data_IF_362121742692
#
_entry.id   IF_362121742692
#
_cell.length_a   1.000
_cell.length_b   1.000
_cell.length_c   1.000
_cell.angle_alpha   90.00
_cell.angle_beta   90.00
_cell.angle_gamma   90.00
#
_symmetry.space_group_name_H-M   'P 1'
#
loop_
_entity.id
_entity.type
_entity.pdbx_description
1 polymer ?
#
# COMPACT_ATOMS: atom_id res chain seq x y z
N UNK A 1 17.92 6.41 -45.14
CA UNK A 1 17.82 6.09 -43.73
C UNK A 1 18.62 5.92 -43.22
N UNK A 2 19.32 6.54 -42.44
CA UNK A 2 20.63 6.64 -41.69
C UNK A 2 20.33 6.02 -40.16
N UNK A 3 21.57 5.09 -40.34
CA UNK A 3 21.80 4.01 -38.94
C UNK A 3 23.28 4.90 -37.99
N UNK A 4 22.98 5.63 -37.01
CA UNK A 4 24.56 5.77 -35.75
C UNK A 4 23.92 5.16 -34.74
N UNK A 5 25.08 4.65 -34.31
CA UNK A 5 25.45 3.87 -32.71
C UNK A 5 25.14 5.23 -32.06
N UNK A 6 24.29 5.29 -30.94
CA UNK A 6 23.74 5.57 -30.08
C UNK A 6 23.54 5.09 -28.41
N UNK A 7 24.69 5.67 -27.47
CA UNK A 7 24.46 5.15 -26.65
C UNK A 7 23.41 5.92 -25.13
N UNK A 8 22.65 4.91 -24.51
CA UNK A 8 21.64 5.70 -24.07
C UNK A 8 21.42 5.00 -22.40
N UNK A 9 20.84 4.97 -21.15
CA UNK A 9 20.15 4.20 -20.62
C UNK A 9 19.05 3.45 -20.94
N UNK A 10 18.56 2.24 -20.81
CA UNK A 10 17.80 1.50 -21.73
C UNK A 10 16.95 1.01 -20.54
N UNK A 11 15.89 0.96 -20.52
CA UNK A 11 15.21 0.05 -19.31
C UNK A 11 15.19 -1.44 -19.41
N UNK A 12 15.62 -2.29 -17.89
CA UNK A 12 15.75 -3.63 -18.18
C UNK A 12 14.69 -4.28 -16.98
N UNK A 13 14.19 -5.46 -17.38
CA UNK A 13 13.30 -6.23 -16.21
C UNK A 13 14.25 -6.14 -14.80
N UNK A 14 13.57 -5.51 -14.04
CA UNK A 14 14.16 -5.74 -12.61
C UNK A 14 14.75 -6.97 -12.06
N UNK A 15 14.09 -8.09 -12.42
CA UNK A 15 14.26 -9.57 -11.89
C UNK A 15 15.44 -9.99 -12.66
N UNK A 16 15.17 -10.15 -13.96
CA UNK A 16 15.98 -11.03 -15.16
C UNK A 16 17.20 -9.89 -15.45
N UNK A 17 17.57 -9.03 -15.18
CA UNK A 17 18.32 -7.86 -15.81
C UNK A 17 18.13 -7.95 -16.91
N UNK A 18 17.69 -8.36 -18.10
CA UNK A 18 17.16 -8.35 -19.71
C UNK A 18 16.85 -7.25 -20.22
N UNK A 19 17.41 -6.31 -21.41
CA UNK A 19 16.19 -5.14 -21.74
C UNK A 19 15.08 -5.63 -22.15
N UNK A 20 14.06 -4.58 -21.82
CA UNK A 20 12.45 -4.86 -21.90
C UNK A 20 12.30 -4.48 -23.35
N UNK A 21 11.32 -5.10 -23.93
CA UNK A 21 10.51 -4.46 -25.43
C UNK A 21 9.18 -3.80 -24.96
N UNK A 22 9.12 -3.02 -25.66
CA UNK A 22 7.64 -2.12 -25.98
C UNK A 22 7.30 -2.79 -26.46
N UNK A 23 5.62 -3.39 -26.20
CA UNK A 23 4.39 -3.59 -27.13
C UNK A 23 3.43 -2.51 -26.80
N UNK A 24 3.07 -1.97 -27.60
CA UNK A 24 1.11 -1.58 -27.33
C UNK A 24 0.39 -2.64 -27.64
N UNK A 25 -0.91 -2.82 -26.56
CA UNK A 25 -1.75 -3.50 -26.64
C UNK A 25 -2.88 -2.91 -26.14
N UNK A 26 -4.23 -3.23 -26.38
CA UNK A 26 -5.34 -2.65 -26.15
C UNK A 26 -5.05 -2.74 -24.34
N UNK A 27 -5.02 -2.07 -23.52
CA UNK A 27 -5.72 -1.81 -22.33
C UNK A 27 -6.75 -0.83 -21.56
N UNK A 28 -6.74 -0.75 -20.41
CA UNK A 28 -8.10 -0.57 -19.63
C UNK A 28 -8.02 0.31 -18.80
N UNK A 29 -8.13 1.81 -18.99
CA UNK A 29 -7.80 2.79 -17.96
C UNK A 29 -9.12 3.62 -17.07
N UNK A 30 -8.67 3.95 -15.87
CA UNK A 30 -9.38 5.15 -15.41
C UNK A 30 -9.20 5.94 -15.64
N UNK A 31 -10.19 7.29 -16.39
CA UNK A 31 -10.16 8.40 -16.83
C UNK A 31 -10.07 9.33 -15.63
N UNK A 32 -9.00 10.15 -15.36
CA UNK A 32 -8.67 11.00 -14.42
C UNK A 32 -9.36 12.62 -14.88
N UNK A 33 -9.52 12.46 -16.15
CA UNK A 33 -10.56 14.16 -16.15
C UNK A 33 -11.84 13.58 -16.40
N UNK A 34 -12.54 12.52 -16.44
CA UNK A 34 -13.68 12.11 -16.29
C UNK A 34 -14.56 12.09 -15.01
N UNK A 35 -15.63 13.43 -15.14
CA UNK A 35 -16.49 13.36 -13.62
C UNK A 35 -15.31 14.32 -13.27
N UNK A 36 -14.41 14.65 -13.39
CA UNK A 36 -13.46 15.30 -12.14
C UNK A 36 -12.46 15.00 -11.56
N UNK A 37 -12.39 13.74 -11.73
CA UNK A 37 -12.06 12.70 -10.58
C UNK A 37 -10.34 13.29 -10.15
N UNK A 38 -9.68 13.73 -10.72
CA UNK A 38 -8.28 14.16 -10.35
C UNK A 38 -8.33 15.61 -9.90
N UNK A 39 -9.34 16.46 -10.00
CA UNK A 39 -9.82 17.35 -9.34
C UNK A 39 -10.23 16.94 -7.87
N UNK A 40 -11.47 16.52 -7.75
CA UNK A 40 -11.91 16.14 -6.93
C UNK A 40 -10.64 15.33 -5.59
N UNK A 41 -10.03 14.59 -6.31
CA UNK A 41 -9.20 13.88 -5.29
C UNK A 41 -7.63 14.94 -4.93
N UNK A 42 -7.52 15.72 -5.87
CA UNK A 42 -6.97 16.61 -4.58
C UNK A 42 -7.53 17.86 -4.22
N UNK A 43 -8.49 18.26 -4.28
CA UNK A 43 -9.11 19.21 -3.34
C UNK A 43 -9.71 18.52 -1.81
N UNK A 44 -9.79 17.08 -2.48
CA UNK A 44 -9.62 16.11 -1.08
C UNK A 44 -8.31 16.13 0.32
N UNK A 45 -7.25 16.38 -0.30
CA UNK A 45 -5.80 16.29 0.02
C UNK A 45 -5.77 17.55 0.89
N UNK A 46 -6.49 18.54 1.23
CA UNK A 46 -6.33 19.33 2.48
C UNK A 46 -7.07 18.96 3.52
N UNK A 47 -8.10 18.07 3.64
CA UNK A 47 -8.99 18.04 4.27
C UNK A 47 -8.48 16.52 5.42
N UNK A 48 -7.29 16.14 4.73
CA UNK A 48 -6.36 14.88 5.66
C UNK A 48 -5.63 15.49 6.59
N UNK A 49 -5.55 14.85 7.57
CA UNK A 49 -4.30 15.61 8.47
C UNK A 49 -2.84 14.91 8.06
N UNK A 50 -2.14 15.12 7.63
CA UNK A 50 -0.53 14.87 7.26
C UNK A 50 0.45 14.89 8.22
N UNK A 51 0.93 13.88 8.46
CA UNK A 51 1.99 13.55 9.40
C UNK A 51 3.43 12.80 8.70
N UNK A 52 4.03 13.33 8.17
CA UNK A 52 4.46 14.79 8.78
C UNK A 52 3.64 15.67 7.37
N UNK A 53 3.88 16.84 7.96
CA UNK A 53 3.43 18.24 7.06
C UNK A 53 3.61 17.99 5.61
N UNK A 54 4.72 17.84 5.22
CA UNK A 54 5.27 17.53 4.03
C UNK A 54 4.25 16.02 3.07
N UNK A 55 4.27 15.81 3.58
CA UNK A 55 3.03 14.38 3.15
C UNK A 55 2.19 15.22 2.36
N UNK A 56 1.12 16.54 2.85
CA UNK A 56 0.44 16.83 1.95
C UNK A 56 0.95 17.58 0.53
N UNK A 57 1.62 18.48 0.48
CA UNK A 57 2.70 18.92 -0.60
C UNK A 57 2.96 17.74 -1.56
N UNK A 58 3.81 16.73 -1.09
CA UNK A 58 4.04 15.34 -1.67
C UNK A 58 3.12 14.96 -2.75
N UNK A 59 1.74 14.65 -1.91
CA UNK A 59 0.71 13.74 -2.62
C UNK A 59 -0.14 14.87 -3.15
N UNK A 60 -0.23 16.28 -3.22
CA UNK A 60 -0.84 17.27 -4.39
C UNK A 60 -0.09 17.31 -5.66
N UNK A 61 1.26 17.39 -5.37
CA UNK A 61 2.38 17.18 -6.46
C UNK A 61 2.00 15.91 -7.50
N UNK A 62 1.77 14.65 -6.74
CA UNK A 62 1.75 13.64 -7.59
C UNK A 62 1.07 13.40 -8.28
N UNK A 63 -0.57 14.39 -7.71
CA UNK A 63 -1.44 14.10 -8.01
C UNK A 63 -1.66 15.58 -9.30
N UNK A 64 -0.80 16.23 -9.51
CA UNK A 64 -0.92 17.63 -10.20
C UNK A 64 -0.82 17.23 -11.77
N UNK A 65 -0.40 16.32 -12.57
CA UNK A 65 0.13 15.95 -13.56
C UNK A 65 -0.29 14.20 -13.78
N UNK A 66 -0.98 13.70 -12.90
CA UNK A 66 -1.32 12.41 -13.56
C UNK A 66 -2.31 12.17 -14.69
N UNK A 67 -1.86 11.03 -14.82
CA UNK A 67 -1.94 10.89 -16.17
C UNK A 67 -3.35 9.63 -16.31
N UNK A 68 -4.16 9.23 -17.27
CA UNK A 68 -5.28 8.05 -16.92
C UNK A 68 -4.60 6.85 -16.53
N UNK A 69 -5.13 6.24 -15.21
CA UNK A 69 -4.60 5.10 -15.19
C UNK A 69 -4.98 3.64 -15.45
N UNK A 70 -3.60 3.30 -16.11
CA UNK A 70 -4.03 1.67 -16.88
C UNK A 70 -3.99 0.93 -15.71
N UNK A 71 -5.05 -0.01 -15.70
CA UNK A 71 -5.81 -0.68 -14.28
C UNK A 71 -5.27 -2.49 -15.05
N UNK A 72 -5.45 -2.49 -16.34
CA UNK A 72 -5.01 -3.97 -16.59
C UNK A 72 -3.69 -4.12 -16.97
N UNK A 73 -3.65 -5.70 -16.49
CA UNK A 73 -2.09 -6.17 -16.53
C UNK A 73 -2.51 -7.77 -17.39
N UNK A 74 -1.12 -7.93 -18.74
CA UNK A 74 -1.46 -9.46 -18.62
C UNK A 74 -0.90 -10.18 -17.90
N UNK A 75 -1.12 -10.57 -17.38
CA UNK A 75 -1.12 -11.93 -16.46
C UNK A 75 -1.68 -13.09 -15.94
N UNK A 76 -0.86 -14.09 -15.58
CA UNK A 76 -1.98 -15.13 -15.25
C UNK A 76 -2.34 -15.36 -13.84
N UNK A 77 -2.47 -14.55 -12.99
CA UNK A 77 -2.63 -14.39 -11.32
C UNK A 77 -2.88 -13.41 -11.32
N UNK A 78 -3.83 -12.86 -10.78
CA UNK A 78 -4.52 -11.54 -10.19
C UNK A 78 -6.19 -11.41 -10.01
N UNK A 79 -6.80 -10.37 -9.44
CA UNK A 79 -8.18 -10.40 -9.60
C UNK A 79 -8.73 -10.37 -10.99
N UNK A 80 -9.32 -11.12 -11.66
CA UNK A 80 -10.12 -10.90 -13.37
C UNK A 80 -10.39 -9.51 -13.94
N UNK A 81 -10.14 -8.75 -14.85
CA UNK A 81 -11.21 -8.46 -15.41
C UNK A 81 -12.63 -8.82 -15.87
N UNK A 82 -13.33 -8.76 -15.44
CA UNK A 82 -14.73 -10.03 -15.61
C UNK A 82 -15.80 -8.62 -16.81
N UNK A 83 -15.37 -8.42 -17.99
CA UNK A 83 -16.05 -7.83 -19.02
C UNK A 83 -15.97 -8.49 -20.21
N UNK A 84 -16.92 -8.68 -21.26
CA UNK A 84 -17.34 -9.11 -22.36
C UNK A 84 -17.22 -7.84 -23.33
N UNK A 85 -16.28 -8.00 -24.64
CA UNK A 85 -16.44 -7.25 -25.30
C UNK A 85 -16.87 -7.69 -26.74
N UNK A 86 -17.82 -6.71 -27.43
CA UNK A 86 -18.00 -7.12 -28.93
C UNK A 86 -17.24 -7.39 -29.65
N UNK A 87 -16.55 -8.10 -30.28
CA UNK A 87 -15.49 -8.89 -30.81
C UNK A 87 -15.26 -7.89 -32.79
N UNK A 88 -16.28 -6.81 -32.90
CA UNK A 88 -16.09 -6.28 -34.08
C UNK A 88 -16.13 -4.91 -33.82
N UNK A 89 -16.76 -3.90 -32.48
CA UNK A 89 -16.76 -2.75 -32.16
C UNK A 89 -15.89 -2.50 -31.10
N UNK A 90 -15.22 -3.97 -30.36
CA UNK A 90 -14.58 -3.56 -28.96
C UNK A 90 -15.27 -2.80 -28.06
N UNK A 91 -16.68 -2.32 -27.63
CA UNK A 91 -17.69 -2.04 -27.34
C UNK A 91 -18.11 -3.10 -26.11
N UNK A 92 -18.31 -2.74 -24.87
CA UNK A 92 -18.64 -3.15 -23.56
C UNK A 92 -20.19 -4.08 -23.80
N UNK A 93 -20.25 -5.51 -23.54
CA UNK A 93 -21.94 -6.07 -23.73
C UNK A 93 -22.76 -5.05 -22.73
N UNK A 94 -23.66 -5.18 -23.03
CA UNK A 94 -24.94 -3.46 -22.69
C UNK A 94 -24.87 -4.03 -21.27
N UNK A 95 -25.59 -5.29 -20.70
CA UNK A 95 -25.68 -5.90 -19.02
C UNK A 95 -24.52 -6.45 -18.77
N UNK A 96 -23.11 -5.14 -19.15
CA UNK A 96 -22.08 -5.24 -18.04
C UNK A 96 -22.25 -5.26 -16.79
N UNK A 97 -23.15 -5.06 -16.17
CA UNK A 97 -23.27 -4.47 -14.83
C UNK A 97 -23.60 -6.30 -14.09
N UNK A 98 -24.51 -6.39 -14.82
CA UNK A 98 -25.50 -7.56 -14.31
C UNK A 98 -24.06 -8.65 -14.69
N UNK A 99 -23.20 -8.97 -15.57
CA UNK A 99 -22.48 -10.01 -15.89
C UNK A 99 -21.66 -9.69 -14.29
N UNK A 100 -20.71 -8.69 -14.32
CA UNK A 100 -20.10 -8.41 -13.09
C UNK A 100 -20.93 -8.70 -11.71
N UNK A 101 -21.77 -8.93 -11.38
CA UNK A 101 -22.58 -9.20 -10.02
C UNK A 101 -22.58 -10.66 -10.40
N UNK A 102 -23.09 -11.15 -11.07
CA UNK A 102 -23.22 -12.85 -11.66
C UNK A 102 -21.75 -13.27 -10.91
N UNK A 103 -20.79 -13.28 -11.90
CA UNK A 103 -19.25 -13.68 -12.01
C UNK A 103 -18.77 -13.19 -10.83
N UNK A 104 -19.10 -12.35 -9.99
CA UNK A 104 -18.44 -12.00 -8.43
C UNK A 104 -19.44 -13.28 -7.38
N UNK A 105 -20.88 -13.16 -7.33
CA UNK A 105 -21.59 -14.35 -7.10
C UNK A 105 -20.68 -15.50 -7.07
N UNK A 106 -20.06 -15.86 -8.24
CA UNK A 106 -19.38 -17.52 -8.96
C UNK A 106 -18.23 -17.15 -8.21
N UNK A 107 -17.03 -15.70 -8.22
CA UNK A 107 -15.98 -16.14 -7.31
C UNK A 107 -16.40 -16.16 -6.25
N UNK A 108 -17.40 -15.55 -5.30
CA UNK A 108 -17.52 -15.93 -4.34
C UNK A 108 -17.48 -17.29 -3.89
N UNK A 109 -18.37 -18.05 -4.89
CA UNK A 109 -18.71 -19.52 -3.89
C UNK A 109 -17.72 -20.29 -4.24
N UNK A 110 -16.67 -20.11 -5.64
CA UNK A 110 -16.04 -21.30 -6.43
C UNK A 110 -14.76 -20.62 -6.45
N UNK A 111 -14.18 -19.78 -6.05
CA UNK A 111 -13.08 -18.82 -6.38
C UNK A 111 -12.63 -18.38 -7.62
N UNK A 112 -11.36 -17.55 -7.91
CA UNK A 112 -11.12 -16.89 -8.85
C UNK A 112 -11.61 -17.34 -10.33
N UNK A 113 -10.72 -18.79 -10.41
CA UNK A 113 -10.83 -19.65 -11.45
C UNK A 113 -12.05 -19.46 -12.20
N UNK A 114 -13.32 -19.49 -10.95
CA UNK A 114 -15.02 -19.75 -11.94
C UNK A 114 -14.35 -18.46 -13.48
N UNK A 115 -13.90 -17.77 -13.44
CA UNK A 115 -14.50 -16.60 -14.23
C UNK A 115 -13.40 -17.45 -15.45
N UNK A 116 -12.58 -18.32 -15.64
CA UNK A 116 -11.42 -18.26 -16.39
C UNK A 116 -12.37 -19.55 -17.03
N UNK A 117 -13.26 -20.62 -16.43
CA UNK A 117 -14.02 -21.57 -16.46
C UNK A 117 -15.19 -21.80 -17.75
N UNK A 118 -15.65 -21.04 -16.83
CA UNK A 118 -17.13 -20.48 -17.33
C UNK A 118 -17.16 -19.84 -18.91
N UNK A 119 -18.12 -21.00 -19.62
CA UNK A 119 -18.41 -20.24 -21.15
C UNK A 119 -18.94 -18.98 -21.32
N UNK A 120 -18.90 -18.47 -22.30
CA UNK A 120 -19.73 -16.75 -22.64
C UNK A 120 -21.09 -16.86 -22.89
N UNK A 121 -21.97 -18.61 -23.47
CA UNK A 121 -23.38 -18.73 -23.47
C UNK A 121 -23.78 -19.05 -22.02
N UNK A 122 -22.92 -19.39 -21.20
CA UNK A 122 -23.69 -19.21 -19.24
C UNK A 122 -24.10 -17.41 -18.88
N UNK A 123 -23.15 -17.16 -19.16
CA UNK A 123 -23.86 -15.65 -19.03
C UNK A 123 -24.48 -14.64 -19.92
N UNK A 124 -24.18 -14.78 -20.92
CA UNK A 124 -25.49 -14.24 -22.17
C UNK A 124 -26.01 -15.11 -23.72
N UNK A 125 -26.94 -14.61 -23.90
CA UNK A 125 -27.55 -15.22 -25.08
C UNK A 125 -26.76 -14.89 -26.30
N UNK A 126 -26.25 -13.69 -26.52
CA UNK A 126 -25.69 -13.77 -27.75
C UNK A 126 -24.22 -12.90 -27.48
N UNK A 127 -23.91 -14.63 -26.70
CA UNK A 127 -22.57 -15.25 -26.59
C UNK A 127 -21.69 -15.32 -28.12
N UNK A 128 -21.76 -15.28 -29.15
CA UNK A 128 -21.02 -15.63 -30.41
C UNK A 128 -20.62 -14.35 -30.55
N UNK A 129 -21.41 -12.98 -30.70
CA UNK A 129 -20.82 -11.32 -30.58
C UNK A 129 -19.61 -11.19 -30.05
N UNK A 130 -19.50 -11.80 -28.14
CA UNK A 130 -19.01 -11.19 -27.43
C UNK A 130 -17.41 -12.44 -27.29
N UNK A 131 -16.23 -11.79 -26.86
CA UNK A 131 -15.44 -12.06 -26.01
C UNK A 131 -14.84 -11.79 -24.72
N UNK A 132 -14.20 -12.90 -24.00
CA UNK A 132 -14.27 -11.82 -22.87
C UNK A 132 -12.68 -11.60 -22.43
N UNK A 133 -12.53 -10.62 -22.01
CA UNK A 133 -11.29 -10.10 -21.28
C UNK A 133 -10.81 -11.06 -20.43
N UNK A 134 -9.25 -11.69 -20.84
CA UNK A 134 -8.29 -12.14 -20.35
C UNK A 134 -7.08 -11.65 -19.43
N UNK A 135 -7.13 -10.16 -18.90
CA UNK A 135 -6.72 -9.48 -18.59
C UNK A 135 -6.89 -9.40 -16.97
N UNK A 136 -6.06 -9.12 -16.06
CA UNK A 136 -6.67 -9.11 -14.49
C UNK A 136 -6.49 -7.33 -14.15
N UNK A 137 -6.61 -7.30 -12.85
CA UNK A 137 -6.53 -6.10 -12.56
C UNK A 137 -4.98 -5.74 -12.07
N UNK A 138 -4.71 -4.63 -12.14
CA UNK A 138 -3.60 -4.03 -11.29
C UNK A 138 -3.52 -4.03 -10.12
N UNK A 139 -2.78 -4.38 -8.90
CA UNK A 139 -2.33 -4.62 -7.53
C UNK A 139 -2.75 -3.92 -7.17
N UNK A 140 -2.11 -2.34 -7.25
CA UNK A 140 -2.55 -1.34 -6.55
C UNK A 140 -4.31 -0.75 -6.85
N UNK A 141 -4.69 -1.37 -7.50
CA UNK A 141 -6.69 -1.51 -8.08
C UNK A 141 -6.83 -2.18 -6.59
N UNK A 142 -6.60 -3.44 -6.93
CA UNK A 142 -6.71 -4.30 -5.18
C UNK A 142 -6.48 -3.75 -4.19
N UNK A 143 -5.06 -3.16 -3.80
CA UNK A 143 -4.95 -2.54 -2.71
C UNK A 143 -5.98 -1.22 -2.29
N UNK A 144 -5.87 -0.76 -3.40
CA UNK A 144 -7.00 0.57 -3.14
C UNK A 144 -8.32 0.89 -3.28
N UNK A 145 -8.87 -0.50 -3.17
CA UNK A 145 -10.35 -0.81 -2.90
C UNK A 145 -10.49 -1.37 -1.47
N UNK A 146 -9.63 -1.30 -0.59
CA UNK A 146 -9.46 -1.85 0.85
C UNK A 146 -10.19 -1.36 1.85
N UNK A 147 -10.51 -0.03 1.31
CA UNK A 147 -11.86 0.94 1.93
C UNK A 147 -13.01 0.76 1.64
N UNK A 148 -13.26 -0.30 0.43
CA UNK A 148 -14.71 -0.92 0.40
C UNK A 148 -14.97 -2.23 0.72
N UNK A 149 -13.74 -3.18 0.49
CA UNK A 149 -13.68 -4.50 0.60
C UNK A 149 -13.63 -4.80 2.32
N UNK A 150 -12.70 -4.27 3.17
CA UNK A 150 -12.71 -4.07 4.37
C UNK A 150 -13.37 -3.30 5.39
N UNK A 151 -13.04 -1.87 5.01
CA UNK A 151 -13.81 -1.07 5.91
C UNK A 151 -15.36 -1.12 6.07
N UNK A 152 -15.87 -1.27 4.75
CA UNK A 152 -17.13 -0.98 4.41
C UNK A 152 -17.59 -2.51 4.75
N UNK A 153 -17.52 -3.61 4.91
CA UNK A 153 -17.94 -5.08 5.45
C UNK A 153 -17.86 -5.58 6.82
N UNK A 154 -16.75 -4.78 7.55
CA UNK A 154 -16.85 -5.20 8.70
C UNK A 154 -17.08 -4.44 9.88
N UNK A 155 -18.16 -4.52 10.69
CA UNK A 155 -18.63 -3.84 11.52
C UNK A 155 -18.34 -3.74 12.68
N UNK A 156 -16.67 -3.65 12.71
CA UNK A 156 -15.85 -3.39 13.74
C UNK A 156 -15.14 -2.35 13.59
N UNK A 157 -15.69 -1.84 12.30
CA UNK A 157 -14.68 -1.05 11.53
C UNK A 157 -14.90 0.44 11.14
N UNK A 158 -14.33 1.37 10.87
CA UNK A 158 -15.58 2.34 10.15
C UNK A 158 -14.36 2.98 9.13
N UNK A 159 -15.55 3.61 8.42
CA UNK A 159 -14.97 4.34 6.86
C UNK A 159 -15.59 6.18 7.36
N UNK A 160 -14.47 7.57 7.14
CA UNK A 160 -13.05 6.52 6.44
C UNK A 160 -12.27 6.32 7.74
N UNK A 161 -10.95 5.37 7.74
CA UNK A 161 -10.12 4.84 8.76
C UNK A 161 -9.42 6.30 9.28
N UNK A 162 -9.04 5.99 10.32
CA UNK A 162 -8.95 7.06 11.30
C UNK A 162 -7.18 7.20 10.78
N UNK A 163 -6.69 6.38 10.83
CA UNK A 163 -4.89 6.59 9.51
C UNK A 163 -4.84 5.52 8.95
N UNK A 164 -4.04 5.68 7.77
CA UNK A 164 -2.91 5.04 6.79
C UNK A 164 -1.65 5.26 7.69
N UNK A 165 -1.00 3.99 8.02
CA UNK A 165 0.19 4.37 8.60
C UNK A 165 1.39 3.47 7.10
N UNK A 166 2.01 4.23 6.73
CA UNK A 166 2.96 3.66 5.99
C UNK A 166 4.47 4.20 5.67
N UNK A 167 5.54 3.81 4.70
CA UNK A 167 6.69 4.51 4.36
C UNK A 167 6.11 5.21 3.05
N UNK A 168 7.64 6.33 3.35
CA UNK A 168 6.97 7.38 2.17
C UNK A 168 7.08 6.66 0.42
N UNK A 169 7.26 6.21 -0.01
CA UNK A 169 6.93 5.35 -1.72
C UNK A 169 4.85 5.34 -1.69
N UNK A 170 4.82 5.06 -0.58
CA UNK A 170 3.13 4.94 -0.63
C UNK A 170 2.55 6.20 -0.99
N UNK A 171 3.13 6.95 -1.38
CA UNK A 171 2.48 8.40 -1.79
C UNK A 171 2.21 8.31 -3.44
N UNK A 172 3.06 7.50 -3.79
CA UNK A 172 2.43 6.50 -5.22
C UNK A 172 2.36 5.30 -5.41
N UNK A 173 1.75 4.91 -4.14
CA UNK A 173 1.37 3.51 -4.23
C UNK A 173 -0.23 3.65 -3.62
N UNK A 174 -0.13 2.56 -2.13
CA UNK A 174 -1.48 2.81 -1.36
C UNK A 174 -2.57 3.76 -0.72
N UNK A 175 -1.09 4.85 -0.90
CA UNK A 175 -2.06 5.86 -0.37
C UNK A 175 -3.21 6.71 -1.60
N UNK A 176 -2.18 6.79 -2.42
CA UNK A 176 -2.89 7.29 -4.05
C UNK A 176 -3.53 6.54 -4.88
N UNK A 177 -3.34 5.47 -4.66
CA UNK A 177 -4.95 4.24 -5.47
C UNK A 177 -6.05 4.09 -4.13
N UNK A 178 -5.82 4.23 -2.96
CA UNK A 178 -6.98 4.41 -2.13
C UNK A 178 -7.62 5.32 -2.24
N UNK A 179 -6.90 6.56 -2.37
CA UNK A 179 -7.69 8.31 -2.46
C UNK A 179 -8.31 8.25 -3.70
N UNK A 180 -7.92 7.78 -4.93
CA UNK A 180 -8.47 7.81 -6.37
C UNK A 180 -9.72 6.67 -6.31
N UNK A 181 -9.67 5.70 -5.97
CA UNK A 181 -10.67 4.31 -5.98
C UNK A 181 -12.00 4.82 -4.70
N UNK A 182 -11.54 5.61 -3.67
CA UNK A 182 -12.77 6.20 -2.98
C UNK A 182 -13.37 7.55 -3.26
N UNK A 183 -12.85 8.62 -4.04
CA UNK A 183 -13.30 9.19 -4.36
C UNK A 183 -13.96 9.58 -5.84
N UNK A 184 -13.65 8.15 -6.78
CA UNK A 184 -14.14 7.86 -7.60
C UNK A 184 -16.07 6.84 -6.86
N UNK A 185 -15.72 6.40 -5.96
CA UNK A 185 -16.60 5.37 -5.62
C UNK A 185 -17.51 6.15 -4.52
N UNK A 186 -17.18 7.56 -3.86
CA UNK A 186 -17.80 7.48 -2.63
C UNK A 186 -17.62 9.45 -2.56
N UNK A 187 -16.52 9.87 -3.42
CA UNK A 187 -16.45 11.15 -3.10
C UNK A 187 -15.50 11.87 -1.67
N UNK A 188 -15.25 10.45 -0.97
CA UNK A 188 -14.52 11.17 0.09
C UNK A 188 -13.18 10.35 0.19
N UNK A 189 -12.51 11.11 0.68
CA UNK A 189 -10.72 10.44 1.10
C UNK A 189 -11.45 9.47 2.11
N UNK A 190 -10.33 7.96 1.87
CA UNK A 190 -10.24 6.54 2.51
C UNK A 190 -9.82 6.67 3.82
N UNK A 191 -9.22 8.07 4.30
CA UNK A 191 -8.44 8.10 5.26
C UNK A 191 -8.94 9.30 5.75
N UNK A 192 -8.70 9.76 7.43
CA UNK A 192 -8.90 11.27 8.19
C UNK A 192 -7.33 11.64 8.21
N UNK A 193 -6.34 10.22 8.17
CA UNK A 193 -4.98 11.33 8.79
C UNK A 193 -3.79 10.05 7.79
N UNK A 194 -2.87 10.16 7.45
CA UNK A 194 -1.97 9.71 6.62
C UNK A 194 -0.98 9.90 7.81
N UNK A 195 0.21 9.05 8.15
CA UNK A 195 1.28 8.90 8.46
C UNK A 195 2.17 8.36 8.04
N UNK A 196 3.29 8.87 7.57
CA UNK A 196 4.68 8.11 6.95
C UNK A 196 5.58 8.41 7.53
N UNK A 197 6.23 7.42 7.33
CA UNK A 197 7.71 6.97 8.07
C UNK A 197 8.77 7.00 6.87
N UNK A 198 10.05 7.07 7.40
CA UNK A 198 11.26 7.50 6.61
C UNK A 198 11.58 5.24 6.38
N UNK A 199 12.44 5.25 5.26
CA UNK A 199 12.97 3.65 5.35
C UNK A 199 13.92 3.25 6.22
N UNK A 200 14.46 2.23 7.19
CA UNK A 200 15.65 1.78 7.69
C UNK A 200 16.29 1.40 6.89
N UNK A 201 17.20 2.27 6.82
CA UNK A 201 18.66 1.70 6.01
C UNK A 201 19.96 1.66 7.11
N UNK A 202 20.55 0.65 6.45
CA UNK A 202 22.24 0.35 7.21
C UNK A 202 23.16 1.68 7.22
N UNK A 203 24.24 1.16 7.98
CA UNK A 203 25.37 2.57 8.50
C UNK A 203 25.32 3.78 7.30
N UNK A 204 25.84 2.75 6.25
CA UNK A 204 26.21 4.18 4.99
C UNK A 204 25.28 4.40 4.31
N UNK A 205 23.72 4.95 4.95
CA UNK A 205 22.20 4.96 4.55
C UNK A 205 21.99 4.64 3.24
N UNK A 206 21.80 3.53 2.96
CA UNK A 206 21.46 2.42 1.87
C UNK A 206 20.22 1.70 2.46
N UNK A 207 19.06 1.84 1.66
CA UNK A 207 17.93 1.17 1.81
C UNK A 207 18.56 -0.42 2.30
N UNK A 208 17.70 -0.99 3.19
CA UNK A 208 18.53 -2.31 3.20
C UNK A 208 17.50 -3.57 2.54
N UNK A 209 17.82 -4.29 1.80
CA UNK A 209 17.56 -5.28 0.67
C UNK A 209 17.32 -6.62 0.79
N UNK A 210 17.27 -7.21 0.82
CA UNK A 210 17.52 -8.97 0.43
C UNK A 210 18.74 -9.03 -1.04
N UNK A 211 18.50 -8.33 -1.73
CA UNK A 211 19.67 -8.16 -2.74
C UNK A 211 20.80 -7.94 -2.64
N UNK A 212 20.85 -6.56 -1.32
CA UNK A 212 21.86 -6.06 -1.10
C UNK A 212 23.07 -7.01 0.10
N UNK A 213 22.05 -8.01 0.39
CA UNK A 213 22.28 -8.59 1.44
C UNK A 213 22.46 -8.31 3.05
N UNK A 214 22.45 -6.78 3.09
CA UNK A 214 22.83 -6.32 4.23
C UNK A 214 21.11 -5.78 5.25
N UNK A 215 20.36 -6.83 5.08
CA UNK A 215 19.39 -6.44 5.91
C UNK A 215 19.34 -7.34 7.40
N UNK A 216 19.10 -6.48 8.33
CA UNK A 216 19.31 -6.68 10.24
C UNK A 216 18.06 -7.41 10.25
N UNK A 217 17.76 -8.68 10.12
CA UNK A 217 16.20 -9.55 10.56
C UNK A 217 15.96 -9.02 11.78
N UNK A 218 14.67 -9.00 12.00
CA UNK A 218 14.46 -8.36 13.60
C UNK A 218 13.98 -9.66 14.31
N UNK A 219 14.30 -10.93 13.73
CA UNK A 219 14.40 -12.33 14.47
C UNK A 219 15.28 -12.49 15.00
N UNK A 220 16.76 -12.18 14.39
CA UNK A 220 18.28 -11.61 14.93
C UNK A 220 18.32 -11.24 16.01
N UNK A 221 17.40 -10.09 15.80
CA UNK A 221 17.62 -9.18 17.26
C UNK A 221 17.07 -9.53 18.19
N UNK A 222 16.32 -10.39 18.27
CA UNK A 222 15.41 -10.53 19.64
C UNK A 222 16.09 -11.87 20.15
N UNK A 223 16.73 -12.65 19.39
CA UNK A 223 17.33 -14.16 19.56
C UNK A 223 18.64 -13.45 20.35
N UNK A 224 19.15 -12.59 19.88
CA UNK A 224 20.72 -12.64 20.38
C UNK A 224 20.53 -11.24 21.81
N UNK A 225 19.86 -9.88 21.20
CA UNK A 225 19.89 -9.01 22.22
C UNK A 225 18.34 -8.90 23.24
N UNK A 226 17.24 -9.60 23.29
CA UNK A 226 16.05 -9.47 23.41
C UNK A 226 15.25 -8.15 22.54
N UNK A 227 14.31 -9.03 22.19
CA UNK A 227 12.76 -8.13 21.48
C UNK A 227 12.71 -7.00 22.28
N UNK A 228 12.71 -6.31 23.05
CA UNK A 228 12.68 -4.82 24.18
C UNK A 228 14.02 -3.98 23.82
N UNK A 229 15.14 -4.77 23.58
CA UNK A 229 16.51 -3.68 22.76
C UNK A 229 15.90 -2.75 21.23
N UNK A 230 14.86 -4.01 20.81
CA UNK A 230 14.67 -3.58 19.16
C UNK A 230 13.75 -2.87 19.53
N UNK A 231 12.50 -2.66 20.48
CA UNK A 231 11.25 -1.83 20.98
C UNK A 231 11.99 -0.39 21.61
N UNK A 232 13.12 -0.54 21.90
CA UNK A 232 13.86 0.81 22.64
C UNK A 232 14.48 1.45 21.59
N UNK A 233 14.78 0.36 20.65
CA UNK A 233 15.59 1.63 19.49
C UNK A 233 14.24 1.96 18.66
N UNK A 234 13.22 1.50 18.12
CA UNK A 234 12.02 2.08 17.25
C UNK A 234 11.85 3.09 18.01
N UNK A 235 11.39 2.95 19.47
CA UNK A 235 10.88 3.86 20.38
C UNK A 235 11.64 5.04 20.23
N UNK A 236 12.99 5.41 20.06
CA UNK A 236 13.78 6.22 20.67
C UNK A 236 14.36 6.50 18.71
N UNK A 237 13.83 6.13 17.93
CA UNK A 237 13.98 7.05 16.72
C UNK A 237 12.98 8.11 16.16
N UNK A 238 13.39 8.97 15.58
CA UNK A 238 12.65 9.82 14.50
C UNK A 238 12.30 9.37 13.45
N UNK A 239 10.67 8.85 13.39
CA UNK A 239 10.58 7.81 12.29
C UNK A 239 10.06 9.19 10.92
N UNK A 240 10.65 10.60 11.02
CA UNK A 240 10.07 10.93 9.82
C UNK A 240 10.50 11.54 9.39
N UNK A 241 11.81 10.68 9.19
CA UNK A 241 13.04 10.66 8.31
C UNK A 241 13.80 9.35 8.19
N UNK A 242 14.92 8.99 7.44
CA UNK A 242 15.92 7.80 7.00
C UNK A 242 16.13 7.39 8.52
N UNK A 243 15.63 5.90 9.28
CA UNK A 243 15.65 5.31 9.83
C UNK A 243 17.39 4.56 9.49
N UNK A 244 17.88 4.93 10.62
CA UNK A 244 19.68 4.09 10.49
C UNK A 244 19.50 2.73 11.83
N UNK A 245 19.64 1.72 11.11
CA UNK A 245 19.97 0.57 12.10
C UNK A 245 21.16 -0.20 11.61
N UNK A 246 22.05 -0.26 12.77
CA UNK A 246 23.48 -1.06 12.53
C UNK A 246 23.64 -1.76 14.07
N UNK A 247 24.64 -2.68 14.00
CA UNK A 247 25.09 -3.23 15.21
C UNK A 247 25.43 -2.66 16.27
N UNK A 248 26.26 -1.04 15.86
CA UNK A 248 26.34 -0.25 17.34
C UNK A 248 25.21 0.31 17.49
N UNK A 249 24.14 0.47 17.02
CA UNK A 249 23.31 1.29 17.38
C UNK A 249 22.09 0.43 18.47
N UNK A 250 22.06 -0.99 17.67
CA UNK A 250 21.37 -1.67 18.38
C UNK A 250 22.18 -1.86 19.84
N UNK A 251 23.65 -2.12 19.98
CA UNK A 251 24.30 -1.83 21.21
C UNK A 251 24.05 -0.49 22.28
N UNK A 252 24.27 0.48 21.62
CA UNK A 252 23.79 1.79 22.40
C UNK A 252 22.33 1.68 23.14
N UNK A 253 21.06 1.24 22.30
CA UNK A 253 19.93 0.43 22.72
C UNK A 253 20.21 -0.24 23.68
N UNK A 254 20.83 -1.03 23.47
CA UNK A 254 20.60 -2.50 24.92
C UNK A 254 21.17 -1.85 25.93
N UNK A 255 22.48 -0.80 25.97
CA UNK A 255 22.90 -0.30 27.45
C UNK A 255 22.05 0.49 27.75
N UNK A 256 21.16 1.65 27.22
CA UNK A 256 20.04 1.98 27.47
C UNK A 256 18.98 1.94 28.30
N UNK A 257 18.18 0.32 27.32
CA UNK A 257 17.70 -0.82 28.12
C UNK A 257 17.86 -1.54 29.41
N UNK A 258 19.39 -1.76 29.67
CA UNK A 258 20.17 -2.32 30.64
C UNK A 258 19.67 -1.21 31.77
N UNK A 259 20.17 0.14 31.72
CA UNK A 259 19.79 1.08 32.64
C UNK A 259 18.17 1.37 33.01
N UNK A 260 17.42 1.30 32.24
CA UNK A 260 16.11 1.29 32.68
C UNK A 260 15.83 0.18 33.69
N UNK A 261 15.83 -1.19 32.68
CA UNK A 261 15.49 -2.51 33.57
C UNK A 261 16.17 -1.97 35.04
N UNK A 262 17.44 -1.88 35.08
CA UNK A 262 17.94 -1.99 36.58
C UNK A 262 17.12 -0.98 37.15
N UNK A 263 17.12 0.38 37.30
CA UNK A 263 16.14 1.21 37.89
C UNK A 263 15.04 0.53 37.96
N UNK A 264 13.89 0.08 36.85
CA UNK A 264 12.85 -0.85 37.40
C UNK A 264 13.03 -1.82 38.70
N UNK A 265 14.23 -2.91 38.49
CA UNK A 265 14.32 -3.77 39.29
C UNK A 265 14.26 -2.97 40.60
N UNK A 266 15.27 -2.25 40.82
CA UNK A 266 15.64 -1.48 42.16
C UNK A 266 14.36 -0.53 42.75
N UNK A 267 13.47 -0.11 41.87
CA UNK A 267 11.80 0.46 42.23
C UNK A 267 11.11 -0.57 43.16
N UNK A 268 11.08 -1.81 41.94
CA UNK A 268 10.35 -2.75 42.50
C UNK A 268 11.03 -3.53 43.83
N UNK A 269 12.37 -3.56 43.96
CA UNK A 269 12.88 -3.87 45.58
C UNK A 269 12.61 -3.07 46.39
N UNK A 270 12.63 -1.96 45.87
CA UNK A 270 12.20 -0.77 47.35
C UNK A 270 10.66 -0.75 47.79
N UNK A 271 9.69 -1.18 46.61
CA UNK A 271 8.30 -1.30 46.71
C UNK A 271 7.60 -2.34 46.99
N UNK A 272 8.10 -3.43 46.98
CA UNK A 272 7.78 -4.51 47.47
C UNK A 272 6.91 -5.22 49.06
N UNK A 273 7.08 -4.46 49.78
CA UNK A 273 6.42 -3.80 51.00
C UNK A 273 5.57 -3.16 51.37
N UNK A 274 5.24 -1.72 49.99
CA UNK A 274 4.56 -1.11 49.77
C UNK A 274 2.92 -1.09 49.67
N UNK A 275 2.09 -0.59 50.65
CA UNK A 275 0.65 -0.87 51.15
C UNK A 275 -0.36 -0.19 49.72
N UNK A 276 0.56 0.98 49.22
CA UNK A 276 -1.01 1.65 48.48
C UNK A 276 -1.14 2.89 49.18
N UNK A 277 -0.77 3.52 50.21
CA UNK A 277 -0.86 4.72 50.65
C UNK A 277 -0.78 5.54 49.57
N UNK A 278 -1.27 6.53 48.60
CA UNK A 278 -0.90 7.68 47.77
C UNK A 278 -0.65 8.94 48.99
N UNK A 279 0.49 9.67 48.90
CA UNK A 279 0.59 10.94 49.21
C UNK A 279 0.28 11.52 48.04
N UNK A 280 -1.22 12.81 48.62
CA UNK A 280 -1.22 14.29 48.04
C UNK A 280 0.35 14.34 47.31
N UNK A 281 -0.18 14.73 45.41
CA UNK A 281 0.80 15.54 45.51
C UNK A 281 1.42 16.64 45.86
N UNK A 282 0.18 17.49 46.72
CA UNK A 282 0.98 18.52 47.35
C UNK A 282 1.80 18.21 49.11
N UNK A 283 2.01 17.21 49.46
CA UNK A 283 2.84 16.97 50.32
C UNK A 283 4.29 16.03 49.74
N UNK A 284 4.49 16.09 48.24
CA UNK A 284 6.02 15.88 47.43
C UNK A 284 6.72 17.24 47.57
N UNK A 285 7.28 17.43 48.69
CA UNK A 285 8.36 18.34 48.20
C UNK A 285 9.57 17.92 48.04
#
# INVERSE_FOLDING_TARGET
LSKSSYEHSYPHCWRHKTPVMFRATPQWFISMEEKDLLQQAQDSVDSVNWAPTWGQARMSSMLEERPDWCISRQRSWGVPIALLIHKETGELHPETREIIEKVADLVESEGIQAWHDIEIKDLVDDHESFEKITDCLDVWFDSGVTHACVLDVNEDLQFPADLYLEGSDQHRGWFQSSLLTSIAMKEVPPYKAVLTHGFVVDAEGKKMSKSLGNVISPQKVWETMGADVLRTWAASTDYTKEIVLSDDILKRSSDSYRRIRNTVRFLLGNLSDYSGQKLASEKLT
#
